data_IF_468201516719
#
_entry.id   IF_468201516719
#
_cell.length_a   1.000
_cell.length_b   1.000
_cell.length_c   1.000
_cell.angle_alpha   90.00
_cell.angle_beta   90.00
_cell.angle_gamma   90.00
#
_symmetry.space_group_name_H-M   'P 1'
#
loop_
_entity.id
_entity.type
_entity.pdbx_description
1 polymer ?
#
# COMPACT_ATOMS: atom_id res chain seq x y z
N UNK A 1 10.46 15.69 -8.96
CA UNK A 1 9.38 15.06 -8.56
C UNK A 1 8.82 14.46 -7.22
N UNK A 2 7.22 14.62 -7.59
CA UNK A 2 6.90 14.47 -6.18
C UNK A 2 5.64 13.37 -5.90
N UNK A 3 5.97 13.29 -4.49
CA UNK A 3 5.02 11.99 -3.88
C UNK A 3 4.78 12.02 -3.01
N UNK A 4 3.46 11.59 -2.70
CA UNK A 4 2.47 11.42 -1.44
C UNK A 4 2.74 9.78 -0.93
N UNK A 5 2.91 9.74 0.18
CA UNK A 5 2.95 8.12 0.64
C UNK A 5 2.32 8.33 1.97
N UNK A 6 0.83 7.52 2.01
CA UNK A 6 0.20 7.54 3.33
C UNK A 6 0.70 6.00 3.66
N UNK A 7 0.31 6.03 5.15
CA UNK A 7 1.14 5.22 5.99
C UNK A 7 2.58 4.94 6.51
N UNK A 8 3.43 6.62 6.25
CA UNK A 8 4.37 6.41 6.25
C UNK A 8 5.20 6.96 7.84
N UNK A 9 4.59 6.19 8.64
CA UNK A 9 4.78 6.11 10.18
C UNK A 9 5.95 5.30 10.33
N UNK A 10 6.16 4.19 9.56
CA UNK A 10 6.64 3.16 10.00
C UNK A 10 6.31 1.91 8.71
N UNK A 11 7.31 0.87 8.96
CA UNK A 11 7.83 -0.05 8.05
C UNK A 11 7.81 0.28 6.80
N UNK A 12 7.30 -0.52 6.16
CA UNK A 12 7.54 -0.34 3.89
C UNK A 12 7.16 1.05 3.49
N UNK A 13 5.91 1.89 4.25
CA UNK A 13 5.95 3.46 3.69
C UNK A 13 7.37 4.32 4.20
N UNK A 14 7.65 3.84 5.47
CA UNK A 14 8.62 4.52 5.97
C UNK A 14 9.78 4.82 5.19
N UNK A 15 10.16 3.64 4.82
CA UNK A 15 11.83 3.19 3.88
C UNK A 15 11.55 3.74 2.53
N UNK A 16 10.28 3.54 2.28
CA UNK A 16 9.90 3.99 0.56
C UNK A 16 10.04 5.44 0.59
N UNK A 17 9.48 6.05 1.35
CA UNK A 17 9.70 7.36 1.65
C UNK A 17 10.91 8.18 1.94
N UNK A 18 11.99 7.26 2.75
CA UNK A 18 13.44 7.24 2.86
C UNK A 18 13.82 7.58 1.73
N UNK A 19 13.80 5.87 0.64
CA UNK A 19 13.93 6.37 0.11
C UNK A 19 14.34 7.49 -1.77
N UNK A 20 12.90 7.43 -1.97
CA UNK A 20 12.63 8.43 -2.67
C UNK A 20 13.37 9.81 -2.29
N UNK A 21 12.86 10.49 -0.95
CA UNK A 21 13.62 12.01 -0.49
C UNK A 21 15.14 11.81 -0.66
N UNK A 22 15.82 10.55 -0.46
CA UNK A 22 17.28 10.38 -0.66
C UNK A 22 17.88 10.69 -2.17
N UNK A 23 16.45 10.25 -3.52
CA UNK A 23 16.91 10.05 -4.45
C UNK A 23 16.59 11.62 -4.65
N UNK A 24 16.08 12.37 -4.03
CA UNK A 24 15.94 13.65 -4.55
C UNK A 24 14.40 14.50 -4.72
N UNK A 25 13.53 13.55 -4.57
CA UNK A 25 12.11 13.67 -4.69
C UNK A 25 11.45 14.50 -2.90
N UNK A 26 10.77 15.31 -3.52
CA UNK A 26 10.09 15.88 -2.74
C UNK A 26 8.89 15.48 -2.33
N UNK A 27 8.69 15.26 -1.07
CA UNK A 27 7.72 14.35 -0.53
C UNK A 27 6.93 14.53 0.23
N UNK A 28 5.44 14.05 0.36
CA UNK A 28 4.46 14.13 1.03
C UNK A 28 4.13 13.37 1.88
N UNK A 29 4.18 13.13 3.12
CA UNK A 29 4.21 12.05 4.16
C UNK A 29 2.85 12.07 4.52
N UNK A 30 2.10 10.60 5.23
CA UNK A 30 0.88 11.16 6.33
C UNK A 30 0.39 9.69 6.96
N UNK A 31 0.48 9.57 7.58
CA UNK A 31 -0.50 8.74 8.57
C UNK A 31 -0.79 9.37 10.12
N UNK A 32 -0.87 8.33 11.16
CA UNK A 32 -1.57 8.53 12.37
C UNK A 32 -0.83 9.05 13.50
N UNK A 33 0.47 8.86 13.40
CA UNK A 33 1.58 8.98 14.47
C UNK A 33 2.32 10.51 13.86
N UNK A 34 1.95 11.65 14.54
CA UNK A 34 2.88 12.84 14.24
C UNK A 34 3.90 12.95 14.91
N UNK A 35 4.64 12.48 15.79
CA UNK A 35 5.88 12.32 16.21
C UNK A 35 6.77 11.52 15.22
N UNK A 36 6.21 10.85 14.83
CA UNK A 36 6.99 9.74 13.92
C UNK A 36 6.93 10.33 12.30
N UNK A 37 6.12 11.15 12.32
CA UNK A 37 6.09 11.77 10.62
C UNK A 37 7.12 13.07 10.89
N UNK A 38 6.93 13.38 12.02
CA UNK A 38 8.29 14.61 12.39
C UNK A 38 9.48 14.36 12.28
N UNK A 39 9.44 12.97 13.38
CA UNK A 39 11.02 12.17 13.13
C UNK A 39 11.46 11.80 11.65
N UNK A 40 11.10 11.58 10.42
CA UNK A 40 11.38 11.11 9.21
C UNK A 40 11.28 12.33 8.60
N UNK A 41 10.68 13.41 9.05
CA UNK A 41 10.85 15.00 8.52
C UNK A 41 12.13 15.30 9.07
N UNK A 42 13.01 15.40 9.79
CA UNK A 42 14.07 15.71 10.33
C UNK A 42 15.36 15.02 9.79
N UNK A 43 14.84 14.07 9.58
CA UNK A 43 16.01 13.48 8.49
C UNK A 43 16.75 14.10 7.18
N UNK A 44 15.80 14.91 6.65
CA UNK A 44 16.29 15.68 5.02
C UNK A 44 16.02 17.26 5.01
N UNK A 45 16.51 17.35 4.47
CA UNK A 45 16.80 19.80 4.17
C UNK A 45 15.37 19.88 4.74
N UNK A 46 15.03 20.97 5.30
CA UNK A 46 14.30 21.61 5.71
C UNK A 46 13.37 21.89 3.76
N UNK A 47 11.92 21.81 4.11
CA UNK A 47 11.47 21.73 2.87
C UNK A 47 11.17 20.92 1.67
N UNK A 48 11.92 20.15 2.06
CA UNK A 48 11.68 18.13 1.16
C UNK A 48 10.53 17.82 1.10
N UNK A 49 10.60 17.64 2.83
CA UNK A 49 9.06 16.90 3.15
C UNK A 49 8.47 17.40 4.17
N UNK A 50 7.11 16.85 3.67
CA UNK A 50 6.10 18.16 3.91
C UNK A 50 5.25 16.77 5.28
N UNK A 51 4.54 16.78 6.01
CA UNK A 51 3.79 16.34 6.84
C UNK A 51 2.49 16.08 6.98
N UNK A 52 1.32 15.10 7.12
CA UNK A 52 0.12 15.22 7.42
C UNK A 52 -0.84 13.96 8.57
N UNK A 53 -1.10 15.04 10.10
CA UNK A 53 -1.37 13.72 10.63
C UNK A 53 -2.74 13.23 10.01
N UNK A 54 -3.18 11.80 9.42
CA UNK A 54 -4.45 11.58 9.08
C UNK A 54 -4.41 9.96 9.33
N UNK A 55 -5.77 9.85 9.80
CA UNK A 55 -6.50 8.51 9.61
C UNK A 55 -7.32 8.41 8.43
N UNK A 56 -6.96 7.23 7.86
CA UNK A 56 -8.03 7.13 5.85
C UNK A 56 -9.25 6.31 6.47
N UNK A 57 -9.73 6.14 8.25
CA UNK A 57 -10.71 6.18 7.87
C UNK A 57 -11.87 7.27 8.39
N UNK A 58 -10.84 8.28 8.92
CA UNK A 58 -11.84 9.27 8.76
C UNK A 58 -12.11 10.23 7.70
N UNK A 59 -13.58 10.83 7.98
CA UNK A 59 -14.19 11.99 6.81
C UNK A 59 -13.72 12.54 6.21
N UNK A 60 -12.83 12.99 7.09
CA UNK A 60 -12.13 14.29 6.23
C UNK A 60 -10.85 13.72 5.66
N UNK A 61 -10.34 12.57 5.86
CA UNK A 61 -9.05 12.09 5.45
C UNK A 61 -8.86 12.84 3.84
N UNK A 62 -9.69 12.79 2.64
CA UNK A 62 -9.76 13.52 1.04
C UNK A 62 -8.95 14.86 1.28
N UNK A 63 -9.81 15.76 2.34
CA UNK A 63 -9.85 17.03 2.51
C UNK A 63 -8.17 17.25 3.00
N UNK A 64 -7.56 16.53 4.07
CA UNK A 64 -6.44 16.77 4.30
C UNK A 64 -5.03 16.18 3.55
N UNK A 65 -5.42 14.63 2.65
CA UNK A 65 -4.77 14.78 1.54
C UNK A 65 -4.56 15.83 0.74
N UNK A 66 -5.38 16.57 0.15
CA UNK A 66 -5.56 17.17 -0.61
C UNK A 66 -4.82 18.82 -0.07
N UNK A 67 -4.99 18.80 0.78
CA UNK A 67 -4.10 20.17 1.73
C UNK A 67 -2.38 19.37 0.95
N UNK A 68 -2.32 17.99 2.18
CA UNK A 68 -1.20 17.98 1.52
C UNK A 68 0.03 17.86 0.19
N UNK A 69 -1.07 17.83 -0.53
CA UNK A 69 -1.01 17.86 -2.02
C UNK A 69 -0.52 19.37 -2.58
N UNK A 70 -1.32 20.31 -2.41
CA UNK A 70 -1.39 21.75 -2.64
C UNK A 70 -0.22 22.01 -1.76
N UNK A 71 0.26 21.73 -0.72
CA UNK A 71 1.30 22.01 0.09
C UNK A 71 2.33 21.83 -0.79
N UNK A 72 2.25 20.57 -0.88
CA UNK A 72 3.64 20.46 -2.00
C UNK A 72 3.54 20.78 -3.55
N UNK A 73 2.70 21.18 -3.39
CA UNK A 73 2.50 21.53 -5.37
C UNK A 73 2.38 21.14 -6.22
N UNK A 74 1.54 19.84 -5.81
CA UNK A 74 1.17 18.63 -6.48
C UNK A 74 1.55 17.17 -6.37
N UNK A 75 1.39 16.42 -6.74
CA UNK A 75 1.82 14.98 -7.20
C UNK A 75 2.33 14.26 -8.22
N UNK A 76 2.90 13.69 -8.64
CA UNK A 76 3.24 12.44 -9.25
C UNK A 76 3.21 10.84 -9.63
N UNK A 77 3.34 10.64 -7.74
CA UNK A 77 3.28 9.58 -7.31
C UNK A 77 2.26 9.62 -6.08
N UNK A 78 1.13 8.71 -5.67
CA UNK A 78 0.46 8.49 -5.02
C UNK A 78 1.23 6.52 -4.56
N UNK A 79 1.46 6.92 -3.07
CA UNK A 79 1.85 5.31 -2.56
C UNK A 79 1.38 4.89 -2.05
N UNK A 80 0.41 4.05 -1.37
CA UNK A 80 -0.33 3.63 -0.53
C UNK A 80 0.19 2.53 0.30
N UNK A 81 0.86 2.77 1.65
CA UNK A 81 0.74 1.71 2.14
C UNK A 81 0.48 1.59 3.71
N UNK A 82 -0.63 2.32 3.83
CA UNK A 82 -1.91 2.36 4.54
C UNK A 82 -2.41 1.46 4.73
N UNK A 83 -2.36 0.29 6.21
CA UNK A 83 -3.75 -1.08 5.91
C UNK A 83 -2.86 -1.38 7.24
N UNK A 84 -3.85 -2.44 7.65
CA UNK A 84 -3.82 -3.33 9.24
C UNK A 84 -4.12 -5.13 8.84
N UNK A 85 -3.94 -5.65 9.69
CA UNK A 85 -3.78 -6.90 9.96
C UNK A 85 -3.67 -7.80 11.03
N UNK A 86 -4.51 -8.54 10.95
CA UNK A 86 -4.41 -9.62 12.32
C UNK A 86 -4.73 -11.00 12.12
N UNK A 87 -4.44 -11.87 12.75
CA UNK A 87 -4.42 -13.00 13.07
C UNK A 87 -5.97 -13.10 13.64
N UNK A 88 -7.04 -13.93 13.52
CA UNK A 88 -8.84 -13.76 13.95
C UNK A 88 -9.15 -15.24 13.57
N UNK A 89 -8.46 -16.34 14.05
CA UNK A 89 -8.82 -17.13 14.13
C UNK A 89 -10.57 -17.60 15.40
N UNK A 90 -10.68 -16.72 16.46
CA UNK A 90 -12.29 -16.26 17.08
C UNK A 90 -12.88 -16.53 16.50
N UNK A 91 -12.80 -15.09 15.47
CA UNK A 91 -13.57 -14.40 14.55
C UNK A 91 -13.94 -13.53 15.45
N UNK A 92 -13.27 -12.91 15.94
CA UNK A 92 -13.54 -11.21 16.67
C UNK A 92 -14.54 -10.21 15.73
N UNK A 93 -15.55 -10.07 15.86
CA UNK A 93 -16.16 -8.77 14.93
C UNK A 93 -15.53 -7.58 14.88
N UNK A 94 -14.48 -6.85 16.43
CA UNK A 94 -14.44 -5.91 16.30
C UNK A 94 -13.15 -5.99 15.04
N UNK A 95 -12.16 -6.83 15.39
CA UNK A 95 -10.89 -7.01 14.37
C UNK A 95 -11.45 -6.96 12.88
N UNK A 96 -12.52 -7.79 12.37
CA UNK A 96 -13.05 -7.94 11.26
C UNK A 96 -13.44 -6.88 10.96
N UNK A 97 -14.22 -6.27 11.54
CA UNK A 97 -14.98 -4.64 11.40
C UNK A 97 -14.15 -3.69 11.11
N UNK A 98 -12.59 -3.37 12.10
CA UNK A 98 -11.83 -2.65 11.94
C UNK A 98 -11.01 -2.93 10.67
N UNK A 99 -10.75 -4.03 10.56
CA UNK A 99 -9.59 -4.99 8.96
C UNK A 99 -10.35 -4.29 7.76
N UNK A 100 -11.47 -4.41 7.86
CA UNK A 100 -12.45 -4.22 6.53
C UNK A 100 -12.58 -2.60 6.73
N UNK A 101 -13.15 -1.64 7.50
CA UNK A 101 -13.06 -0.47 7.54
C UNK A 101 -11.77 0.33 7.23
N UNK A 102 -10.57 0.20 7.63
CA UNK A 102 -9.21 0.60 7.33
C UNK A 102 -8.79 0.27 6.00
N UNK A 103 -8.86 -1.20 5.52
CA UNK A 103 -8.09 -1.70 4.46
C UNK A 103 -9.42 -1.88 3.28
N UNK A 104 -10.41 -1.66 3.56
CA UNK A 104 -11.72 -1.67 2.25
C UNK A 104 -11.99 -0.12 2.35
N UNK A 105 -12.92 0.34 3.15
CA UNK A 105 -13.59 2.02 3.18
C UNK A 105 -12.54 3.14 3.16
N UNK A 106 -11.52 2.59 4.27
CA UNK A 106 -10.28 3.87 4.01
C UNK A 106 -9.27 3.79 2.80
N UNK A 107 -9.38 2.85 2.34
CA UNK A 107 -8.14 2.41 1.02
C UNK A 107 -9.40 2.95 -0.08
N UNK A 108 -10.45 2.77 0.07
CA UNK A 108 -10.95 3.34 -1.37
C UNK A 108 -11.10 4.87 -1.59
N UNK A 109 -11.64 5.14 -0.58
CA UNK A 109 -11.92 6.89 0.17
C UNK A 109 -10.47 7.53 -0.46
N UNK A 110 -9.15 7.26 -0.19
CA UNK A 110 -8.08 7.78 -0.45
C UNK A 110 -7.53 7.26 -1.76
N UNK A 111 -7.75 6.36 -2.74
CA UNK A 111 -7.48 5.76 -3.78
C UNK A 111 -8.53 6.61 -4.86
N UNK A 112 -9.09 7.20 -4.39
CA UNK A 112 -10.69 7.48 -5.12
C UNK A 112 -10.59 9.11 -5.25
N UNK A 113 -9.41 9.82 -4.22
CA UNK A 113 -9.24 11.32 -4.19
C UNK A 113 -8.08 11.38 -5.09
N UNK A 114 -7.08 10.42 -4.88
CA UNK A 114 -5.90 10.44 -5.42
C UNK A 114 -5.65 10.12 -6.83
N UNK A 115 -7.02 9.41 -7.75
CA UNK A 115 -7.36 8.82 -9.15
C UNK A 115 -8.13 10.32 -9.65
N UNK A 116 -8.85 10.81 -8.81
CA UNK A 116 -9.90 12.04 -9.12
C UNK A 116 -8.72 13.62 -8.79
N UNK A 117 -7.66 13.28 -8.42
CA UNK A 117 -6.76 14.27 -8.36
C UNK A 117 -5.73 14.13 -9.95
N UNK A 118 -5.68 12.86 -10.22
CA UNK A 118 -4.69 12.81 -11.83
C UNK A 118 -5.69 12.95 -12.73
N UNK A 119 -6.73 12.73 -12.64
CA UNK A 119 -7.70 12.58 -13.69
C UNK A 119 -7.59 14.13 -14.28
N UNK A 120 -7.63 15.44 -13.27
CA UNK A 120 -8.01 16.55 -13.22
C UNK A 120 -6.43 17.19 -13.54
N UNK A 121 -5.39 16.40 -13.26
CA UNK A 121 -4.32 17.23 -13.73
C UNK A 121 -3.07 16.33 -14.38
N UNK A 122 -3.26 15.08 -14.49
CA UNK A 122 -2.39 14.29 -15.13
C UNK A 122 -2.49 14.48 -17.02
N UNK A 123 -0.98 14.77 -17.20
CA UNK A 123 -0.96 14.81 -19.41
C UNK A 123 -0.07 13.84 -18.97
N UNK A 124 -0.11 13.68 -20.78
CA UNK A 124 0.49 12.70 -21.65
C UNK A 124 2.39 12.85 -21.22
N UNK A 125 2.86 13.97 -20.66
CA UNK A 125 4.35 14.32 -19.86
C UNK A 125 4.21 14.16 -18.75
N UNK A 126 3.56 14.38 -18.29
CA UNK A 126 3.05 14.19 -16.75
C UNK A 126 2.40 13.47 -16.08
N UNK A 127 2.72 12.42 -16.41
CA UNK A 127 1.75 11.07 -16.18
C UNK A 127 1.59 11.22 -14.28
N UNK A 128 0.06 10.54 -13.91
CA UNK A 128 0.05 9.93 -12.89
C UNK A 128 0.69 8.34 -12.44
N UNK A 129 0.77 8.30 -11.08
CA UNK A 129 1.16 6.56 -10.94
C UNK A 129 0.70 6.57 -9.92
N UNK A 130 -0.51 5.54 -9.39
CA UNK A 130 -0.87 5.35 -8.58
C UNK A 130 -0.37 3.68 -7.49
N UNK A 131 0.20 3.71 -6.34
CA UNK A 131 0.99 2.62 -6.29
C UNK A 131 0.66 2.38 -4.97
N UNK A 132 -0.07 0.83 -4.45
CA UNK A 132 -0.67 0.34 -3.91
C UNK A 132 0.28 -0.96 -2.99
N UNK A 133 0.32 -0.90 -1.69
CA UNK A 133 0.68 -2.12 -1.17
C UNK A 133 -0.45 -3.35 -0.92
N UNK A 134 -0.72 -4.23 -1.56
CA UNK A 134 -1.40 -4.87 -1.15
C UNK A 134 -0.88 -6.14 -0.35
N UNK A 135 -0.84 -7.42 -0.91
CA UNK A 135 -0.76 -8.75 0.05
C UNK A 135 -0.16 -9.94 -1.29
N UNK A 136 0.71 -10.71 -1.16
CA UNK A 136 0.31 -12.04 -1.74
C UNK A 136 -1.15 -12.72 -1.04
N UNK A 137 -1.30 -12.35 0.46
CA UNK A 137 -2.68 -12.99 0.99
C UNK A 137 -3.92 -12.86 0.14
N UNK A 138 -3.94 -11.66 -0.88
CA UNK A 138 -4.84 -11.36 -1.72
C UNK A 138 -5.01 -13.15 -2.59
N UNK A 139 -4.01 -13.41 -2.96
CA UNK A 139 -3.92 -14.46 -3.77
C UNK A 139 -5.63 -15.73 -3.48
N UNK A 140 -5.97 -16.07 -2.61
CA UNK A 140 -6.66 -17.20 -1.69
C UNK A 140 -7.24 -16.58 -0.44
N UNK A 141 -8.25 -17.04 -0.09
CA UNK A 141 -8.64 -17.18 1.71
C UNK A 141 -8.01 -17.56 2.32
N UNK A 142 -7.68 -16.89 3.10
CA UNK A 142 -6.71 -17.51 4.09
C UNK A 142 -7.05 -17.64 5.59
N UNK A 143 -7.61 -18.88 6.08
CA UNK A 143 -8.59 -19.26 7.69
C UNK A 143 -7.88 -18.30 8.56
N UNK A 144 -6.88 -18.47 8.86
CA UNK A 144 -6.36 -17.35 10.18
C UNK A 144 -6.42 -16.12 10.23
N UNK A 145 -6.89 -15.46 8.98
CA UNK A 145 -6.96 -14.05 8.66
C UNK A 145 -7.83 -13.60 7.58
N UNK A 146 -9.21 -13.75 7.63
CA UNK A 146 -10.23 -13.95 6.64
C UNK A 146 -10.33 -12.33 6.78
N UNK A 147 -10.74 -11.34 7.28
CA UNK A 147 -10.60 -10.01 6.40
C UNK A 147 -9.78 -9.42 5.99
N UNK A 148 -8.36 -9.83 6.59
CA UNK A 148 -7.29 -9.58 5.93
C UNK A 148 -7.19 -10.02 4.74
N UNK A 149 -6.89 -11.17 4.49
CA UNK A 149 -7.02 -12.29 3.43
C UNK A 149 -8.03 -11.47 2.38
N UNK A 150 -9.30 -11.22 2.86
CA UNK A 150 -10.25 -10.46 1.91
C UNK A 150 -10.11 -9.44 1.24
N UNK A 151 -9.87 -8.25 2.15
CA UNK A 151 -9.67 -6.80 1.65
C UNK A 151 -8.23 -6.64 1.00
N UNK A 152 -6.91 -7.84 1.18
CA UNK A 152 -6.19 -7.63 0.35
C UNK A 152 -6.51 -8.26 -1.16
N UNK A 153 -7.40 -8.87 -1.04
CA UNK A 153 -7.45 -9.41 -2.53
C UNK A 153 -8.92 -8.42 -3.05
N UNK A 154 -9.95 -7.80 -2.11
CA UNK A 154 -10.77 -6.64 -2.86
C UNK A 154 -9.76 -5.41 -3.53
N UNK A 155 -8.52 -5.26 -2.85
CA UNK A 155 -7.29 -4.09 -2.99
C UNK A 155 -6.54 -4.19 -4.71
N UNK A 156 -6.41 -5.96 -5.04
CA UNK A 156 -5.62 -6.53 -5.69
C UNK A 156 -7.13 -5.99 -6.94
N UNK A 157 -8.59 -6.34 -6.78
CA UNK A 157 -9.36 -6.25 -8.01
C UNK A 157 -9.63 -4.91 -8.06
N UNK A 158 -9.60 -4.05 -7.14
CA UNK A 158 -10.35 -2.57 -7.07
C UNK A 158 -8.53 -1.47 -8.00
N UNK A 159 -7.63 -2.26 -7.89
CA UNK A 159 -6.94 -1.30 -8.56
C UNK A 159 -6.58 -1.74 -10.00
N UNK A 160 -7.22 -3.05 -10.14
CA UNK A 160 -7.02 -3.85 -11.30
C UNK A 160 -8.43 -3.02 -12.31
N UNK A 161 -9.48 -2.57 -11.45
CA UNK A 161 -10.50 -1.95 -12.53
C UNK A 161 -10.22 -0.88 -12.44
N UNK A 162 -9.52 0.30 -11.63
CA UNK A 162 -9.34 1.34 -12.15
C UNK A 162 -8.38 1.31 -12.95
N UNK A 163 -7.08 0.56 -13.76
CA UNK A 163 -6.79 0.72 -14.11
C UNK A 163 -7.31 0.21 -15.89
N UNK A 164 -8.45 -0.18 -15.31
CA UNK A 164 -9.12 -0.30 -16.86
C UNK A 164 -10.33 0.67 -17.51
N UNK A 165 -10.51 1.37 -15.98
CA UNK A 165 -11.16 2.72 -15.87
C UNK A 165 -10.34 3.87 -16.74
N UNK A 166 -8.96 3.86 -15.96
CA UNK A 166 -8.25 4.54 -16.79
C UNK A 166 -8.24 4.71 -18.10
N UNK A 167 -7.74 3.27 -18.47
CA UNK A 167 -7.70 3.12 -19.77
C UNK A 167 -9.12 3.47 -20.80
N UNK A 168 -9.82 3.21 -20.41
CA UNK A 168 -11.40 3.68 -20.82
C UNK A 168 -11.66 4.54 -21.07
N UNK A 169 -11.11 5.66 -20.09
CA UNK A 169 -10.94 7.18 -20.48
C UNK A 169 -9.71 7.60 -20.87
N UNK A 170 -8.76 7.13 -21.19
CA UNK A 170 -7.53 7.66 -21.97
C UNK A 170 -6.92 8.29 -21.09
N UNK A 171 -6.85 8.24 -19.78
CA UNK A 171 -5.91 9.02 -18.66
C UNK A 171 -4.73 8.62 -18.97
N UNK A 172 -3.88 9.23 -18.32
CA UNK A 172 -2.51 9.13 -18.38
C UNK A 172 -1.98 8.98 -16.96
N UNK A 173 -2.92 7.79 -16.56
CA UNK A 173 -2.57 7.35 -14.96
C UNK A 173 -1.82 6.08 -15.20
N UNK A 174 -0.33 5.63 -14.26
CA UNK A 174 -0.01 4.70 -13.91
C UNK A 174 -0.50 3.60 -12.96
N UNK A 175 -0.70 2.59 -12.96
CA UNK A 175 -0.76 1.56 -11.48
C UNK A 175 -0.05 0.39 -11.23
N UNK A 176 0.36 0.29 -9.83
CA UNK A 176 1.54 -0.83 -9.50
C UNK A 176 0.84 -1.08 -8.26
N UNK A 177 0.79 -2.51 -8.50
CA UNK A 177 -0.06 -3.76 -7.11
C UNK A 177 1.11 -4.29 -7.08
N UNK A 178 1.83 -4.07 -5.47
CA UNK A 178 2.67 -4.60 -4.60
C UNK A 178 2.32 -5.34 -3.69
N UNK A 179 2.69 -6.34 -4.15
CA UNK A 179 2.04 -8.01 -3.25
C UNK A 179 3.55 -8.69 -2.78
N UNK A 180 3.67 -7.90 -1.19
CA UNK A 180 5.24 -8.04 -0.14
C UNK A 180 4.33 -9.67 0.38
N UNK A 181 5.29 -10.37 0.68
CA UNK A 181 5.04 -11.73 1.78
C UNK A 181 5.46 -11.24 3.04
N UNK A 182 5.58 -11.80 4.59
CA UNK A 182 5.76 -11.49 5.58
C UNK A 182 6.98 -10.65 5.59
N UNK A 183 7.09 -9.32 5.65
CA UNK A 183 7.77 -8.77 6.20
C UNK A 183 7.66 -7.73 7.43
N UNK A 184 9.06 -7.63 8.15
CA UNK A 184 9.46 -6.91 9.28
C UNK A 184 9.26 -6.14 9.69
N UNK A 185 7.61 -5.99 10.36
CA UNK A 185 7.06 -4.77 10.72
C UNK A 185 6.41 -4.37 11.80
N UNK A 186 5.96 -3.09 12.18
CA UNK A 186 4.92 -3.21 13.63
C UNK A 186 3.57 -4.07 13.15
N UNK A 187 3.05 -4.79 11.72
CA UNK A 187 2.36 -4.88 11.27
C UNK A 187 2.40 -7.01 11.95
N UNK A 188 3.30 -7.19 11.74
CA UNK A 188 3.51 -8.74 12.46
C UNK A 188 4.52 -8.73 13.77
N UNK A 189 3.60 -8.74 14.62
CA UNK A 189 3.81 -8.54 16.18
C UNK A 189 4.76 -10.07 16.41
N UNK A 190 4.97 -10.68 15.78
CA UNK A 190 5.77 -12.32 15.83
C UNK A 190 6.70 -12.00 15.02
N UNK A 191 7.99 -12.66 15.39
CA UNK A 191 9.60 -13.10 14.78
C UNK A 191 9.41 -13.86 13.85
N UNK A 192 8.56 -15.23 14.16
CA UNK A 192 8.35 -16.37 13.53
C UNK A 192 7.92 -17.09 12.27
N UNK A 193 8.25 -15.82 11.32
CA UNK A 193 6.79 -16.02 10.31
C UNK A 193 7.93 -16.52 9.23
N UNK A 194 7.85 -17.47 8.31
CA UNK A 194 8.94 -18.18 7.23
C UNK A 194 8.68 -17.28 6.36
N UNK A 195 10.26 -16.85 5.93
CA UNK A 195 10.79 -16.49 4.78
C UNK A 195 10.85 -14.84 5.32
N UNK A 196 10.70 -14.50 6.27
CA UNK A 196 10.76 -13.11 6.84
C UNK A 196 11.33 -12.22 6.15
N UNK A 197 11.04 -11.01 5.48
CA UNK A 197 12.32 -10.36 4.86
C UNK A 197 12.46 -9.37 5.97
N UNK A 198 13.32 -8.07 5.86
CA UNK A 198 13.19 -6.86 6.07
C UNK A 198 12.75 -5.76 5.52
N UNK A 199 12.17 -4.49 6.17
CA UNK A 199 11.62 -3.72 5.47
C UNK A 199 12.55 -2.86 3.95
N UNK A 200 13.76 -2.81 4.30
CA UNK A 200 14.80 -1.94 3.91
C UNK A 200 14.48 -2.38 2.65
N UNK A 201 15.29 -4.23 2.24
CA UNK A 201 15.52 -4.65 0.66
C UNK A 201 14.24 -4.99 0.10
N UNK A 202 12.96 -4.78 0.73
CA UNK A 202 11.28 -4.63 -0.18
C UNK A 202 11.34 -3.04 -0.46
N UNK A 203 11.52 -2.25 0.46
CA UNK A 203 11.38 -0.44 0.02
C UNK A 203 12.77 -0.49 -0.98
N UNK A 204 13.51 -1.22 -0.91
CA UNK A 204 14.53 -1.06 -2.62
C UNK A 204 14.05 -1.68 -3.71
N UNK A 205 13.27 -2.61 -3.59
CA UNK A 205 12.67 -3.47 -4.72
C UNK A 205 11.54 -2.92 -5.13
N UNK A 206 10.36 -2.18 -4.01
CA UNK A 206 9.35 -1.29 -4.41
C UNK A 206 9.59 0.36 -5.28
N UNK A 207 10.64 0.45 -4.64
CA UNK A 207 11.40 1.57 -5.37
C UNK A 207 11.74 1.74 -6.67
N UNK A 208 12.56 0.57 -7.31
CA UNK A 208 12.72 -0.41 -8.78
C UNK A 208 11.65 -0.80 -9.25
N UNK A 209 9.84 -1.21 -8.62
CA UNK A 209 9.33 -1.58 -9.53
C UNK A 209 8.57 -0.47 -9.58
N UNK A 210 8.58 0.97 -8.95
CA UNK A 210 7.94 2.11 -9.33
C UNK A 210 8.30 2.65 -10.30
N UNK A 211 9.50 2.93 -10.51
CA UNK A 211 11.09 3.51 -12.08
C UNK A 211 10.50 2.95 -12.78
N UNK A 212 10.43 1.54 -13.15
CA UNK A 212 9.98 1.35 -13.89
C UNK A 212 8.81 0.36 -14.28
N UNK A 213 7.52 2.00 -13.86
CA UNK A 213 6.10 1.35 -13.70
C UNK A 213 5.74 -0.22 -13.97
N UNK A 214 5.83 -1.10 -13.30
CA UNK A 214 5.75 -2.42 -13.04
C UNK A 214 4.55 -2.23 -12.41
N UNK A 215 3.11 -2.63 -13.11
CA UNK A 215 2.14 -2.71 -13.36
C UNK A 215 1.34 -4.09 -11.86
N UNK A 216 2.48 -5.14 -11.81
CA UNK A 216 2.55 -6.02 -10.58
C UNK A 216 3.44 -6.29 -10.15
N UNK A 217 4.08 -6.21 -8.83
CA UNK A 217 5.20 -6.69 -8.30
C UNK A 217 5.09 -7.29 -6.84
N UNK A 218 5.11 -9.18 -7.18
CA UNK A 218 5.30 -10.00 -5.95
C UNK A 218 6.64 -9.86 -5.74
N UNK A 219 7.06 -9.59 -4.41
CA UNK A 219 8.08 -9.51 -3.64
C UNK A 219 8.63 -10.59 -2.82
N UNK A 220 9.40 -11.33 -3.02
CA UNK A 220 10.61 -11.42 -3.13
C UNK A 220 10.23 -12.66 -4.53
N UNK A 221 11.45 -13.76 -4.79
CA UNK A 221 10.92 -14.80 -6.03
C UNK A 221 10.56 -15.60 -5.35
N UNK A 222 10.53 -16.05 -3.91
CA UNK A 222 10.48 -17.50 -3.37
C UNK A 222 8.94 -16.88 -3.07
N UNK A 223 8.40 -16.34 -2.89
CA UNK A 223 6.68 -15.95 -2.75
C UNK A 223 6.22 -15.68 -3.92
N UNK A 224 7.25 -15.48 -5.37
CA UNK A 224 6.31 -15.65 -6.28
C UNK A 224 6.52 -17.15 -6.95
N UNK A 225 7.13 -17.90 -6.65
CA UNK A 225 6.97 -19.19 -6.43
C UNK A 225 5.95 -20.00 -5.84
N UNK A 226 5.50 -19.36 -4.50
CA UNK A 226 4.46 -19.63 -4.02
C UNK A 226 3.60 -19.44 -4.25
N UNK A 227 3.19 -18.15 -4.85
CA UNK A 227 1.62 -17.40 -5.22
C UNK A 227 1.26 -18.78 -6.78
N UNK A 228 2.44 -18.73 -7.66
CA UNK A 228 2.21 -19.18 -8.54
C UNK A 228 1.49 -21.17 -8.21
N UNK A 229 2.02 -21.85 -7.66
CA UNK A 229 1.44 -22.99 -6.91
C UNK A 229 0.09 -23.00 -6.20
N UNK A 230 -0.20 -21.99 -5.17
CA UNK A 230 -1.14 -21.72 -4.37
C UNK A 230 -2.30 -21.55 -5.67
N UNK A 231 -2.42 -20.62 -6.98
CA UNK A 231 -3.03 -20.30 -7.76
C UNK A 231 -3.53 -21.75 -8.54
N UNK A 232 -2.80 -22.64 -8.07
CA UNK A 232 -2.90 -24.06 -9.05
C UNK A 232 -3.96 -24.91 -8.09
N UNK A 233 -3.88 -24.61 -6.72
CA UNK A 233 -4.44 -25.33 -6.19
C UNK A 233 -6.25 -25.32 -6.03
N UNK A 234 -6.96 -26.22 -6.55
CA UNK A 234 -8.21 -25.98 -6.61
C UNK A 234 -8.68 -25.57 -5.16
N UNK A 235 -10.26 -24.92 -5.14
CA UNK A 235 -10.69 -24.57 -4.09
C UNK A 235 -11.03 -25.30 -3.27
N UNK A 236 -11.92 -26.37 -3.60
CA UNK A 236 -12.36 -27.43 -2.66
C UNK A 236 -10.85 -27.93 -1.58
N UNK A 237 -9.57 -28.47 -1.95
CA UNK A 237 -8.15 -28.75 -1.45
C UNK A 237 -7.98 -27.91 -0.97
N UNK A 238 -7.83 -26.65 -0.86
CA UNK A 238 -7.50 -25.04 -0.17
C UNK A 238 -8.45 -25.27 0.88
N UNK A 239 -9.69 -25.33 0.77
CA UNK A 239 -10.15 -24.89 1.62
C UNK A 239 -10.16 -26.05 3.29
N UNK A 240 -9.55 -27.05 2.79
CA UNK A 240 -9.08 -28.21 3.41
C UNK A 240 -7.77 -28.12 4.22
N UNK A 241 -7.46 -27.23 3.57
CA UNK A 241 -5.59 -26.81 3.84
C UNK A 241 -5.61 -26.38 5.27
N UNK A 242 -4.51 -26.85 6.39
CA UNK A 242 -4.23 -26.22 7.35
C UNK A 242 -3.30 -24.99 6.67
N UNK A 243 -3.62 -23.75 6.16
CA UNK A 243 -2.83 -22.73 6.04
C UNK A 243 -2.46 -22.23 7.01
N UNK A 244 -1.83 -22.41 8.29
CA UNK A 244 -0.80 -21.54 9.89
C UNK A 244 0.12 -20.77 9.31
N UNK A 245 0.88 -19.82 10.04
CA UNK A 245 1.64 -18.86 9.91
C UNK A 245 2.62 -19.78 10.83
N UNK A 246 2.92 -20.86 11.54
CA UNK A 246 3.66 -21.98 12.28
C UNK A 246 2.91 -22.09 13.66
#
# INVERSE_FOLDING_TARGET
MRAIIIGATSGIGREVARLLAKDGWQIGIAGRREELLQSLQAEFPEGQVKTAVLDVTDTDAPTRLQSLIDELGGMELYFHSSGIGFQNTTLDPDIEMRTARTNGEGFVRMITCAFNHFKAHATRDARGHIAVISSIAGTKGIGVAPAYSATKRFQNTYIQALSQLAHMQHLPIDFTDIRPGFVATDLLRDARYPLLMKAEPVARDIVHALKHHRRIRIIDWRYRLLVFFWRLIPRPIWERLRVTNG
#
